data_IF_371750637538
#
_entry.id   IF_371750637538
#
_cell.length_a   1.000
_cell.length_b   1.000
_cell.length_c   1.000
_cell.angle_alpha   90.00
_cell.angle_beta   90.00
_cell.angle_gamma   90.00
#
_symmetry.space_group_name_H-M   'P 1'
#
loop_
_entity.id
_entity.type
_entity.pdbx_description
1 polymer ?
#
# COMPACT_ATOMS: atom_id res chain seq x y z
N UNK A 1 -9.58 -13.14 13.96
CA UNK A 1 -8.46 -12.33 13.43
C UNK A 1 -8.51 -10.94 14.37
N UNK A 2 -7.49 -10.65 14.78
CA UNK A 2 -7.21 -9.71 15.07
C UNK A 2 -6.77 -8.52 14.50
N UNK A 3 -7.70 -7.68 14.54
CA UNK A 3 -7.26 -6.16 14.00
C UNK A 3 -7.02 -5.47 14.93
N UNK A 4 -6.14 -4.39 14.46
CA UNK A 4 -5.40 -3.41 15.55
C UNK A 4 -5.83 -1.91 14.17
N UNK A 5 -5.53 -1.01 14.92
CA UNK A 5 -5.81 0.21 13.91
C UNK A 5 -4.98 1.37 15.32
N UNK A 6 -4.67 2.56 13.84
CA UNK A 6 -3.46 2.99 14.28
C UNK A 6 -4.57 4.39 15.15
N UNK A 7 -4.12 4.75 16.68
CA UNK A 7 -5.45 5.51 17.32
C UNK A 7 -4.10 7.18 17.50
N UNK A 8 -4.95 8.46 17.13
CA UNK A 8 -3.82 9.51 17.54
C UNK A 8 -4.07 9.35 19.30
N UNK A 9 -3.25 9.66 19.91
CA UNK A 9 -2.65 9.87 21.36
C UNK A 9 -3.25 11.16 21.30
N UNK A 10 -3.23 11.78 23.04
CA UNK A 10 -3.61 12.94 22.94
C UNK A 10 -3.30 13.74 22.90
N UNK A 11 -1.97 13.93 22.92
CA UNK A 11 -0.75 14.82 22.02
C UNK A 11 -1.13 15.57 20.33
N UNK A 12 -2.14 14.86 19.97
CA UNK A 12 -2.64 14.46 18.36
C UNK A 12 -1.42 14.81 17.13
N UNK A 13 -0.22 14.11 17.75
CA UNK A 13 0.82 14.26 17.02
C UNK A 13 1.59 12.45 16.89
N UNK A 14 1.61 11.88 17.80
CA UNK A 14 1.35 10.64 17.54
C UNK A 14 0.63 9.54 17.75
N UNK A 15 0.97 8.65 17.26
CA UNK A 15 -0.19 7.06 17.51
C UNK A 15 0.35 6.20 18.13
N UNK A 16 -1.00 5.08 18.55
CA UNK A 16 -0.68 4.50 19.25
C UNK A 16 -1.15 3.15 18.53
N UNK A 17 -0.99 1.80 18.72
CA UNK A 17 -1.78 0.73 18.03
C UNK A 17 -3.22 -0.01 18.98
N UNK A 18 -3.82 0.14 18.78
CA UNK A 18 -5.27 -0.05 19.26
C UNK A 18 -5.94 -1.34 19.35
N UNK A 19 -6.25 -2.09 19.53
CA UNK A 19 -6.87 -4.14 19.41
C UNK A 19 -8.58 -3.23 19.41
N UNK A 20 -8.67 -3.53 18.14
CA UNK A 20 -9.91 -3.72 18.17
C UNK A 20 -11.11 -4.82 18.86
N UNK A 21 -12.05 -4.26 19.26
CA UNK A 21 -12.82 -5.68 19.94
C UNK A 21 -14.50 -5.27 19.26
N UNK A 22 -15.57 -6.49 19.43
CA UNK A 22 -16.63 -6.49 19.06
C UNK A 22 -17.99 -5.14 19.61
N UNK A 23 -17.13 -4.59 20.71
CA UNK A 23 -17.60 -3.34 21.80
C UNK A 23 -16.90 -2.19 21.29
N UNK A 24 -16.19 -2.10 20.42
CA UNK A 24 -15.63 -1.10 19.87
C UNK A 24 -16.33 0.23 19.76
N UNK A 25 -16.12 1.25 20.03
CA UNK A 25 -17.01 2.39 19.85
C UNK A 25 -16.26 3.77 19.09
N UNK A 26 -16.64 4.36 18.14
CA UNK A 26 -15.86 5.61 17.37
C UNK A 26 -15.94 6.85 18.15
N UNK A 27 -14.80 7.83 18.13
CA UNK A 27 -14.59 9.01 18.98
C UNK A 27 -14.43 9.73 17.63
N UNK A 28 -14.73 11.31 17.43
CA UNK A 28 -13.66 12.27 16.30
C UNK A 28 -12.69 12.12 16.74
N UNK A 29 -11.41 12.00 15.36
CA UNK A 29 -10.40 12.14 16.11
C UNK A 29 -9.69 13.00 14.95
N UNK A 30 -8.42 13.35 14.82
CA UNK A 30 -7.57 14.05 14.41
C UNK A 30 -8.17 14.65 12.44
N UNK A 31 -7.91 15.66 11.99
CA UNK A 31 -8.46 15.66 10.74
C UNK A 31 -9.60 15.14 9.79
N UNK A 32 -11.12 14.68 10.80
CA UNK A 32 -12.11 14.39 11.03
C UNK A 32 -12.30 12.97 10.18
N UNK A 33 -10.91 12.39 10.69
CA UNK A 33 -11.10 10.76 10.45
C UNK A 33 -11.60 10.64 12.35
N UNK A 34 -12.53 9.85 12.14
CA UNK A 34 -13.02 9.12 13.48
C UNK A 34 -11.70 7.79 13.66
N UNK A 35 -11.46 7.85 15.12
CA UNK A 35 -10.48 7.19 16.25
C UNK A 35 -11.11 6.12 17.02
N UNK A 36 -11.03 4.89 17.33
CA UNK A 36 -11.70 4.00 17.80
C UNK A 36 -11.30 4.56 19.22
N UNK A 37 -12.69 4.33 19.89
CA UNK A 37 -12.29 4.67 21.46
C UNK A 37 -11.10 4.11 22.43
N UNK A 38 -10.29 4.58 23.02
CA UNK A 38 -9.92 3.97 23.94
C UNK A 38 -10.17 3.34 25.29
N UNK A 39 -11.40 3.63 25.60
CA UNK A 39 -12.49 3.24 27.19
C UNK A 39 -12.78 1.55 26.27
N UNK A 40 -13.34 1.62 24.95
CA UNK A 40 -13.86 0.37 24.21
C UNK A 40 -12.41 -0.34 23.59
N UNK A 41 -11.55 0.00 23.45
CA UNK A 41 -10.10 -0.89 22.81
C UNK A 41 -9.17 -1.25 23.76
N UNK A 42 -8.54 -2.33 23.61
CA UNK A 42 -7.22 -2.63 24.31
C UNK A 42 -5.44 -1.87 23.40
N UNK A 43 -4.70 -2.10 24.11
CA UNK A 43 -3.35 -1.53 23.49
C UNK A 43 -3.04 -2.89 22.73
N UNK A 44 -2.29 -1.90 21.85
CA UNK A 44 -2.09 -2.98 20.81
C UNK A 44 -0.83 -3.72 21.18
N UNK A 45 -0.56 -4.94 19.90
CA UNK A 45 0.24 -5.31 19.92
C UNK A 45 1.34 -5.69 18.82
N UNK A 46 1.76 -4.86 18.48
CA UNK A 46 2.61 -4.51 16.72
C UNK A 46 3.16 -5.63 16.47
N UNK A 47 3.73 -6.17 17.11
CA UNK A 47 4.81 -7.25 17.00
C UNK A 47 4.05 -8.55 16.03
N UNK A 48 2.68 -8.75 16.95
CA UNK A 48 1.47 -10.15 16.28
C UNK A 48 1.26 -9.26 15.17
N UNK A 49 1.37 -8.11 14.31
CA UNK A 49 1.06 -7.74 13.07
C UNK A 49 1.54 -8.33 11.93
N UNK A 50 0.94 -9.31 11.16
CA UNK A 50 1.25 -9.58 10.00
C UNK A 50 1.33 -9.00 8.68
N UNK A 51 -0.17 -8.31 8.45
CA UNK A 51 -0.12 -7.36 7.70
C UNK A 51 -0.59 -6.17 8.23
N UNK A 52 0.05 -4.85 7.58
CA UNK A 52 -0.35 -3.71 7.22
C UNK A 52 -0.71 -2.75 6.13
N UNK A 53 -2.02 -2.25 6.45
CA UNK A 53 -2.54 -1.53 5.16
C UNK A 53 -2.03 -0.50 5.19
N UNK A 54 -0.81 0.59 4.71
CA UNK A 54 -0.45 1.93 4.96
C UNK A 54 -1.20 2.69 3.82
N UNK A 55 -1.53 3.71 4.69
CA UNK A 55 -1.96 4.70 3.76
C UNK A 55 -1.02 5.82 3.44
N UNK A 56 -1.29 7.15 1.87
CA UNK A 56 -0.37 7.64 1.70
C UNK A 56 -1.13 8.55 0.32
N UNK A 57 -0.52 10.05 0.33
CA UNK A 57 -1.35 10.77 -0.49
C UNK A 57 -0.75 10.20 -2.26
N UNK A 58 0.25 9.81 -2.40
CA UNK A 58 0.75 9.15 -3.11
C UNK A 58 1.53 8.17 -3.07
N UNK A 59 2.25 7.19 -3.69
CA UNK A 59 3.54 6.00 -3.77
C UNK A 59 3.67 6.06 -5.23
N UNK A 60 5.19 5.57 -5.03
CA UNK A 60 6.08 5.28 -6.30
C UNK A 60 6.13 4.27 -6.41
N UNK A 61 6.11 3.21 -7.36
CA UNK A 61 6.71 1.62 -7.84
C UNK A 61 7.93 1.32 -7.59
N UNK A 62 8.41 1.66 -6.62
CA UNK A 62 10.14 1.59 -5.50
C UNK A 62 9.22 1.52 -4.19
N UNK A 63 8.11 1.68 -3.92
CA UNK A 63 7.34 1.77 -2.67
C UNK A 63 7.38 2.52 -1.69
N UNK A 64 8.54 4.04 -2.21
CA UNK A 64 7.86 5.16 -1.54
C UNK A 64 6.78 5.57 -1.24
N UNK A 65 6.50 6.20 -0.04
CA UNK A 65 5.33 6.99 0.26
C UNK A 65 5.30 8.17 0.86
N UNK A 66 4.46 8.85 -0.05
CA UNK A 66 4.06 10.52 -0.08
C UNK A 66 2.99 10.54 1.41
N UNK A 67 3.44 11.38 2.34
CA UNK A 67 2.24 11.17 3.91
C UNK A 67 2.40 13.05 4.12
N UNK A 68 1.66 13.07 4.65
CA UNK A 68 1.40 14.80 5.35
C UNK A 68 2.72 15.03 6.23
N UNK A 69 4.22 14.59 6.09
CA UNK A 69 5.43 14.91 6.21
C UNK A 69 5.80 14.94 8.12
N UNK A 70 5.10 14.21 8.75
CA UNK A 70 4.93 14.46 10.00
C UNK A 70 6.09 13.23 10.56
N UNK A 71 6.14 12.05 9.60
CA UNK A 71 6.63 10.51 10.52
C UNK A 71 5.83 10.10 10.52
N UNK A 72 4.91 9.89 11.68
CA UNK A 72 3.60 9.00 11.88
C UNK A 72 3.68 7.87 11.66
N UNK A 73 3.67 7.69 10.42
CA UNK A 73 3.69 6.50 9.94
C UNK A 73 5.11 5.64 10.11
N UNK A 74 5.80 6.21 9.71
CA UNK A 74 7.26 5.96 10.09
C UNK A 74 7.54 5.17 11.55
N UNK A 75 7.21 6.17 12.31
CA UNK A 75 7.07 5.44 13.69
C UNK A 75 5.97 4.49 14.01
N UNK A 76 5.21 4.37 13.26
CA UNK A 76 4.65 3.38 13.82
C UNK A 76 4.84 1.78 13.09
N UNK A 77 5.52 2.12 12.07
CA UNK A 77 5.85 0.92 11.19
C UNK A 77 6.97 0.28 11.55
N UNK A 78 7.55 1.08 12.12
CA UNK A 78 9.08 0.64 12.93
C UNK A 78 8.57 -0.27 13.89
N UNK A 79 7.36 -0.17 14.61
CA UNK A 79 7.28 -1.14 15.66
C UNK A 79 6.76 -2.75 15.02
N UNK A 80 6.74 -2.75 13.67
CA UNK A 80 6.48 -4.13 13.14
C UNK A 80 6.92 -4.58 11.84
N UNK A 81 8.03 -4.66 12.32
CA UNK A 81 9.31 -4.90 11.12
C UNK A 81 8.89 -6.30 10.56
N UNK A 82 8.37 -7.21 10.81
CA UNK A 82 8.05 -8.34 10.48
C UNK A 82 6.47 -8.76 9.65
N UNK A 83 5.62 -7.14 9.83
CA UNK A 83 4.83 -7.40 9.38
C UNK A 83 4.79 -6.96 7.67
N UNK A 84 3.86 -7.57 6.57
CA UNK A 84 3.90 -7.14 4.75
C UNK A 84 3.11 -5.77 5.13
N UNK A 85 3.91 -4.53 4.47
CA UNK A 85 3.61 -3.74 4.52
C UNK A 85 2.80 -3.33 2.98
N UNK A 86 1.06 -3.13 2.84
CA UNK A 86 0.37 -3.16 2.00
C UNK A 86 0.25 -1.70 1.39
N UNK A 87 0.62 -1.05 0.44
CA UNK A 87 -0.06 0.12 -0.02
C UNK A 87 -1.72 -0.15 -0.60
N UNK A 88 -2.51 0.84 -0.63
CA UNK A 88 -3.94 0.56 -1.59
C UNK A 88 -4.03 2.03 -1.92
N UNK A 89 -3.77 2.01 -3.28
CA UNK A 89 -4.18 3.33 -4.13
C UNK A 89 -4.69 3.24 -5.23
N UNK A 90 -5.86 4.25 -6.42
CA UNK A 90 -6.24 4.13 -7.08
C UNK A 90 -4.59 4.66 -8.26
N UNK A 91 -5.01 3.86 -9.62
CA UNK A 91 -3.46 4.31 -10.24
C UNK A 91 -3.02 5.50 -10.31
N UNK A 92 -4.02 6.73 -10.65
CA UNK A 92 -3.57 7.74 -10.41
C UNK A 92 -2.58 8.23 -9.41
N UNK A 93 -2.52 7.64 -8.67
CA UNK A 93 -1.71 8.07 -7.04
C UNK A 93 -0.37 7.04 -7.17
N UNK A 94 -0.50 6.17 -7.94
CA UNK A 94 0.92 5.22 -8.47
C UNK A 94 1.52 5.52 -9.10
N UNK A 95 2.80 6.85 -8.78
CA UNK A 95 3.91 7.30 -9.55
C UNK A 95 5.31 6.42 -9.94
N UNK A 96 5.94 6.86 -11.21
CA UNK A 96 7.00 6.19 -11.87
C UNK A 96 8.12 5.71 -10.75
N UNK A 97 9.00 5.03 -10.89
CA UNK A 97 9.72 4.54 -9.92
C UNK A 97 10.74 5.79 -9.65
N UNK A 98 11.43 6.09 -8.38
CA UNK A 98 11.96 6.65 -7.78
C UNK A 98 11.44 8.29 -7.99
N UNK A 99 10.25 8.27 -7.90
CA UNK A 99 9.64 10.20 -8.17
C UNK A 99 9.51 10.50 -6.78
N UNK A 100 9.42 9.98 -5.90
CA UNK A 100 8.92 10.26 -4.58
C UNK A 100 10.49 10.83 -3.82
N UNK A 101 10.77 11.78 -3.10
CA UNK A 101 11.75 12.15 -2.35
C UNK A 101 11.71 10.90 -1.13
N UNK A 102 12.83 10.61 -0.46
CA UNK A 102 12.97 9.36 0.73
C UNK A 102 14.08 9.49 1.47
N UNK A 103 13.86 9.71 2.55
CA UNK A 103 15.08 9.93 3.64
C UNK A 103 15.17 8.47 4.28
N UNK A 104 16.52 8.66 5.22
CA UNK A 104 17.03 7.13 5.60
C UNK A 104 16.12 6.96 6.60
N UNK A 105 14.79 7.60 7.32
CA UNK A 105 14.02 6.67 8.09
C UNK A 105 12.74 6.58 7.47
N UNK A 106 12.70 6.31 6.09
CA UNK A 106 11.33 6.16 5.59
C UNK A 106 11.16 4.86 5.01
N UNK A 107 9.83 4.38 5.54
CA UNK A 107 10.07 2.89 5.89
C UNK A 107 9.02 2.84 4.27
N UNK A 108 9.63 2.50 3.47
CA UNK A 108 9.08 1.57 2.06
C UNK A 108 8.06 0.31 2.53
N UNK A 109 6.79 0.64 1.73
CA UNK A 109 6.07 -0.40 1.30
C UNK A 109 6.88 -1.22 0.64
N UNK A 110 6.01 -2.97 0.86
CA UNK A 110 6.52 -4.07 0.22
C UNK A 110 5.24 -4.38 -0.78
N UNK A 111 4.55 -3.95 -0.59
CA UNK A 111 3.14 -4.09 -1.81
C UNK A 111 2.37 -2.90 -2.21
N UNK A 112 1.75 -3.03 -3.40
CA UNK A 112 1.07 -1.93 -3.81
C UNK A 112 -0.31 -2.82 -4.81
N UNK A 113 -1.17 -2.23 -3.54
CA UNK A 113 -2.26 -2.82 -5.13
C UNK A 113 -3.01 -1.68 -5.27
N UNK A 114 -3.09 -1.54 -6.51
CA UNK A 114 -3.70 -0.42 -7.43
C UNK A 114 -4.56 -0.60 -8.63
N UNK A 115 -5.39 -0.47 -8.58
CA UNK A 115 -6.95 -1.28 -9.90
C UNK A 115 -6.83 -2.20 -10.04
N UNK A 116 -7.11 -3.07 -8.74
CA UNK A 116 -7.15 -4.33 -8.92
C UNK A 116 -5.98 -5.24 -9.06
N UNK A 117 -5.00 -4.46 -8.98
CA UNK A 117 -3.79 -5.21 -10.04
C UNK A 117 -2.44 -5.28 -8.50
N UNK A 118 -1.77 -6.51 -8.05
CA UNK A 118 -0.54 -6.30 -7.14
C UNK A 118 0.14 -6.32 -7.93
N UNK A 119 1.27 -5.35 -7.32
CA UNK A 119 2.81 -5.34 -7.44
C UNK A 119 3.49 -5.60 -6.22
N UNK A 120 4.65 -7.08 -6.38
CA UNK A 120 5.02 -7.22 -4.94
C UNK A 120 6.52 -6.36 -5.11
N UNK A 121 7.24 -6.07 -4.20
CA UNK A 121 8.59 -4.85 -4.69
C UNK A 121 9.74 -6.07 -3.82
N UNK A 122 10.87 -6.53 -4.41
CA UNK A 122 11.81 -7.05 -3.86
C UNK A 122 11.90 -6.97 -1.87
N UNK A 123 11.71 -6.38 -1.59
CA UNK A 123 11.63 -6.28 -0.16
C UNK A 123 10.58 -7.25 0.70
N UNK A 124 9.54 -7.37 -0.53
CA UNK A 124 8.73 -8.41 -0.09
C UNK A 124 9.00 -9.92 0.30
N UNK A 125 9.31 -10.27 -0.50
CA UNK A 125 10.46 -11.79 -0.80
C UNK A 125 9.89 -12.38 0.87
N UNK A 126 11.04 -12.08 1.43
CA UNK A 126 11.27 -12.44 3.05
C UNK A 126 9.79 -12.72 3.65
N UNK A 127 9.22 -11.98 3.76
CA UNK A 127 7.84 -11.52 4.52
C UNK A 127 6.73 -12.08 3.99
N UNK A 128 6.70 -12.41 2.58
CA UNK A 128 5.54 -13.30 1.86
C UNK A 128 6.13 -15.15 2.34
N UNK A 129 7.36 -15.23 1.50
CA UNK A 129 7.85 -16.53 2.27
C UNK A 129 7.56 -16.68 3.57
N UNK A 130 7.56 -15.93 5.14
CA UNK A 130 7.22 -16.79 6.08
C UNK A 130 5.47 -16.73 6.12
N UNK A 131 4.94 -15.66 5.43
CA UNK A 131 3.54 -15.27 5.67
C UNK A 131 2.71 -16.62 5.11
N UNK A 132 3.30 -17.39 3.87
CA UNK A 132 2.49 -18.08 3.16
C UNK A 132 3.31 -19.23 2.66
N UNK A 133 4.55 -19.19 2.98
CA UNK A 133 5.06 -20.46 2.92
C UNK A 133 6.05 -20.74 1.51
N UNK A 134 5.66 -19.45 0.58
CA UNK A 134 6.22 -19.72 -0.58
C UNK A 134 6.66 -18.25 -1.46
N UNK A 135 7.51 -17.87 -2.54
CA UNK A 135 7.81 -16.45 -3.13
C UNK A 135 6.70 -16.08 -3.63
N UNK A 136 6.04 -15.26 -3.89
CA UNK A 136 4.89 -14.89 -4.99
C UNK A 136 5.63 -15.49 -6.11
N UNK A 137 4.22 -15.86 -7.15
CA UNK A 137 5.00 -16.02 -8.52
C UNK A 137 5.16 -14.55 -9.23
N UNK A 138 6.34 -14.34 -9.99
CA UNK A 138 6.82 -12.89 -10.32
C UNK A 138 6.62 -12.82 -11.75
N UNK A 139 5.52 -13.43 -11.97
CA UNK A 139 4.80 -13.57 -13.95
C UNK A 139 3.83 -12.58 -14.20
N UNK A 140 3.21 -11.70 -12.95
CA UNK A 140 2.11 -10.70 -13.10
C UNK A 140 2.75 -9.18 -12.78
N UNK A 141 4.42 -9.58 -12.60
CA UNK A 141 5.11 -8.46 -12.87
C UNK A 141 5.83 -7.59 -14.49
N UNK A 142 4.85 -8.70 -15.50
CA UNK A 142 5.14 -8.33 -16.73
C UNK A 142 4.15 -7.16 -17.21
N UNK A 143 4.57 -6.11 -17.81
CA UNK A 143 4.57 -4.88 -18.80
C UNK A 143 2.54 -5.54 -19.47
N UNK A 144 1.72 -5.45 -19.23
CA UNK A 144 0.80 -5.77 -20.66
C UNK A 144 1.10 -6.26 -21.82
N UNK A 145 0.51 -6.94 -22.70
CA UNK A 145 1.63 -6.66 -23.97
C UNK A 145 0.92 -5.76 -24.55
N UNK A 146 2.23 -5.51 -25.07
CA UNK A 146 1.73 -4.37 -26.66
C UNK A 146 0.63 -4.66 -27.46
N UNK A 147 -0.38 -4.03 -27.74
CA UNK A 147 -1.38 -4.33 -28.39
C UNK A 147 -0.30 -3.85 -29.74
N UNK A 148 0.20 -4.75 -30.72
CA UNK A 148 0.70 -4.51 -31.74
C UNK A 148 -0.46 -4.18 -32.79
N UNK A 149 0.00 -3.24 -33.43
CA UNK A 149 -1.35 -2.82 -34.29
C UNK A 149 -0.73 -3.26 -35.92
N UNK A 150 -1.46 -4.18 -36.07
CA UNK A 150 -1.57 -4.86 -37.54
C UNK A 150 -1.41 -3.87 -38.18
N UNK A 151 -0.19 -4.10 -39.13
CA UNK A 151 -0.54 -3.22 -40.57
C UNK A 151 -2.20 -2.98 -41.10
N UNK A 152 -2.68 -2.23 -41.50
CA UNK A 152 -3.55 -2.14 -42.29
C UNK A 152 -3.38 -2.36 -43.70
N UNK A 153 -3.25 -3.32 -44.25
CA UNK A 153 -3.65 -3.46 -45.47
C UNK A 153 -4.37 -2.97 -46.39
N UNK A 154 -3.72 -1.38 -47.35
CA UNK A 154 -4.98 -1.05 -48.32
C UNK A 154 -4.87 -1.58 -49.46
N UNK A 155 -6.03 -2.54 -49.71
CA UNK A 155 -6.67 -2.71 -50.15
C UNK A 155 -6.51 -2.12 -51.90
N UNK A 156 -5.49 -2.13 -52.93
CA UNK A 156 -5.65 -1.31 -54.09
C UNK A 156 -6.82 -1.99 -54.89
N UNK A 157 -7.99 -0.65 -55.19
CA UNK A 157 -8.88 -1.13 -55.96
C UNK A 157 -8.10 -1.41 -57.50
N UNK A 158 -8.63 -2.08 -57.97
CA UNK A 158 -8.65 -2.10 -60.17
C UNK A 158 -9.30 -1.46 -60.60
N UNK A 159 -8.44 -0.10 -61.26
CA UNK A 159 -9.01 0.42 -61.91
C UNK A 159 -9.62 -0.02 -63.22
N UNK A 160 -10.88 -0.50 -63.75
CA UNK A 160 -11.75 -0.88 -64.76
C UNK A 160 -11.38 0.05 -66.16
N UNK A 161 -11.15 -0.94 -67.09
CA UNK A 161 -11.08 0.07 -68.65
C UNK A 161 -11.98 -1.19 -69.63
N UNK A 162 -12.69 -0.50 -70.78
CA UNK A 162 -13.08 0.97 -71.29
C UNK A 162 -14.34 0.84 -71.05
#
# INVERSE_FOLDING_TARGET
>A
MDIQYPAARPDGKTYAWRRLTDKTTWRPGPHGIDDPDPATTRPGRPGDLRLVVVPGLAFDATGRRLGHGTGAYDRLLAQCPDALLLALCPASRLLPPDTLPSAPHDIPVDAILANGRFRFLPTSEAKLSRLFGFPPDQSENDPPPTRHSSPVTRHSRPEGVP
#
